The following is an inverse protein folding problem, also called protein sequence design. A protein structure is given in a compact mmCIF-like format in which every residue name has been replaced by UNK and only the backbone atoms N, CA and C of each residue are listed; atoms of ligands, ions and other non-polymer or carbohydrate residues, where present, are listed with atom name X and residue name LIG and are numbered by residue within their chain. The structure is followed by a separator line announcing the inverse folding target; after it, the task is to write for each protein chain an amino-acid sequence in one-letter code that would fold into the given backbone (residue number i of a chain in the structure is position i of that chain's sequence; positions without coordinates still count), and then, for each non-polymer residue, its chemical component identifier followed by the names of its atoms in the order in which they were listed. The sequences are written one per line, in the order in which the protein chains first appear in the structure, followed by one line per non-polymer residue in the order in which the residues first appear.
data_IF_749777587348
#
_entry.id   IF_749777587348
#
_cell.length_a   1.000
_cell.length_b   1.000
_cell.length_c   1.000
_cell.angle_alpha   90.00
_cell.angle_beta   90.00
_cell.angle_gamma   90.00
#
_symmetry.space_group_name_H-M   'P 1'
#
loop_
_entity.id
_entity.type
_entity.pdbx_description
1 polymer ?
#
# COMPACT_ATOMS: atom_id res chain seq x y z
N UNK A 1 -8.72 -2.11 -10.87
CA UNK A 1 -8.27 -1.81 -9.09
C UNK A 1 -7.02 -2.23 -8.84
N UNK A 2 -6.01 -1.06 -8.00
CA UNK A 2 -4.47 -2.23 -7.78
C UNK A 2 -4.85 -3.43 -7.41
N UNK A 3 -4.17 -4.54 -8.29
CA UNK A 3 -3.80 -6.09 -7.75
C UNK A 3 -3.19 -6.64 -6.30
N UNK A 4 -1.86 -5.24 -6.27
CA UNK A 4 -1.47 -5.47 -5.17
C UNK A 4 -1.45 -4.70 -3.90
N UNK A 5 -1.84 -5.04 -2.50
CA UNK A 5 -2.26 -4.06 -1.12
C UNK A 5 -1.33 -3.80 -0.56
N UNK A 6 0.08 -5.00 -0.63
CA UNK A 6 1.51 -5.13 0.63
C UNK A 6 2.62 -4.97 -0.63
N UNK A 7 3.52 -4.84 -0.17
CA UNK A 7 5.06 -4.91 -0.31
C UNK A 7 5.68 -4.97 1.04
N UNK A 8 6.49 -6.09 0.40
CA UNK A 8 7.91 -6.25 1.43
C UNK A 8 9.09 -6.41 1.39
N UNK A 9 9.74 -5.97 2.14
CA UNK A 9 11.24 -5.51 1.86
C UNK A 9 12.19 -6.79 2.90
N UNK A 10 12.81 -7.66 2.64
CA UNK A 10 13.83 -8.38 3.40
C UNK A 10 14.88 -7.77 3.20
N UNK A 11 15.56 -7.94 4.60
CA UNK A 11 17.02 -7.50 4.46
C UNK A 11 18.05 -8.67 5.29
N UNK A 12 18.90 -9.52 4.65
CA UNK A 12 19.50 -10.45 5.65
C UNK A 12 21.21 -9.85 5.72
N UNK A 13 21.61 -10.28 6.89
CA UNK A 13 23.12 -9.44 6.93
C UNK A 13 23.91 -10.48 7.39
N UNK A 14 25.06 -10.66 7.19
CA UNK A 14 25.74 -11.88 7.01
C UNK A 14 26.90 -11.13 8.25
N UNK A 15 26.93 -12.31 9.45
CA UNK A 15 27.80 -11.54 10.59
C UNK A 15 29.47 -11.69 10.12
N UNK A 16 30.39 -10.93 10.39
CA UNK A 16 31.33 -10.22 9.49
C UNK A 16 32.68 -11.39 9.80
N UNK A 17 32.10 -12.47 10.51
CA UNK A 17 33.10 -14.08 10.43
C UNK A 17 33.14 -14.91 9.10
N UNK A 18 32.00 -14.42 8.54
CA UNK A 18 31.89 -15.38 7.12
C UNK A 18 33.07 -14.92 6.13
N UNK A 19 33.82 -16.01 5.36
CA UNK A 19 34.61 -15.78 4.41
C UNK A 19 33.91 -15.75 3.00
N UNK A 20 34.29 -15.31 2.25
CA UNK A 20 33.71 -15.06 0.99
C UNK A 20 32.96 -16.55 0.01
N UNK A 21 34.07 -17.69 0.42
CA UNK A 21 33.36 -18.90 -0.19
C UNK A 21 32.32 -19.11 0.85
N UNK A 22 32.28 -19.06 2.56
CA UNK A 22 31.08 -19.37 3.30
C UNK A 22 29.82 -18.51 2.99
N UNK A 23 30.00 -17.49 2.40
CA UNK A 23 28.98 -16.43 2.06
C UNK A 23 28.22 -16.66 0.88
N UNK A 24 28.64 -17.32 0.10
CA UNK A 24 28.16 -17.73 -1.31
C UNK A 24 27.29 -18.88 -1.51
N UNK A 25 28.38 -20.15 -0.30
CA UNK A 25 27.29 -21.37 -0.13
C UNK A 25 26.55 -21.26 0.94
N UNK A 26 26.19 -20.38 1.57
CA UNK A 26 25.11 -19.69 2.29
C UNK A 26 23.84 -19.30 1.32
N UNK A 27 24.14 -18.22 0.93
CA UNK A 27 23.04 -17.63 -0.28
C UNK A 27 22.54 -19.06 -1.38
N UNK A 28 23.65 -19.91 -1.71
CA UNK A 28 23.20 -20.76 -2.69
C UNK A 28 21.81 -21.97 -1.88
N UNK A 29 21.91 -21.79 -0.95
CA UNK A 29 21.31 -22.39 -0.17
C UNK A 29 20.06 -21.94 0.71
N UNK A 30 20.46 -20.39 0.98
CA UNK A 30 19.39 -19.72 1.35
C UNK A 30 18.56 -19.18 0.43
N UNK A 31 18.48 -18.45 -0.65
CA UNK A 31 17.91 -18.22 -1.49
C UNK A 31 16.98 -18.69 -2.47
N UNK A 32 17.18 -19.88 -2.66
CA UNK A 32 16.21 -21.08 -3.35
C UNK A 32 15.57 -21.33 -2.19
N UNK A 33 15.49 -21.63 -0.79
CA UNK A 33 14.54 -21.55 0.32
C UNK A 33 14.00 -20.40 0.55
N UNK A 34 14.37 -19.47 0.28
CA UNK A 34 13.31 -18.35 1.16
C UNK A 34 12.73 -17.48 -0.35
N UNK A 35 12.84 -17.91 -1.89
CA UNK A 35 12.08 -17.90 -3.17
C UNK A 35 11.13 -19.15 -2.85
N UNK A 36 10.98 -20.28 -2.16
CA UNK A 36 10.29 -21.34 -2.41
C UNK A 36 9.14 -20.71 -1.22
N UNK A 37 9.66 -20.46 0.12
CA UNK A 37 9.11 -20.24 1.29
C UNK A 37 7.99 -18.39 0.91
N UNK A 38 8.39 -17.87 -0.16
CA UNK A 38 7.54 -16.50 -0.70
C UNK A 38 6.74 -16.31 -1.35
N UNK A 39 6.73 -17.96 -2.57
CA UNK A 39 6.06 -18.20 -3.42
C UNK A 39 5.08 -19.20 -2.81
N UNK A 40 5.49 -20.08 -2.18
CA UNK A 40 4.13 -20.18 -0.64
C UNK A 40 3.75 -19.72 -0.22
N UNK A 41 3.81 -18.63 0.15
CA UNK A 41 3.30 -17.59 0.69
C UNK A 41 2.20 -17.01 -0.15
N UNK A 42 2.40 -16.97 -1.26
CA UNK A 42 1.41 -16.26 -2.24
C UNK A 42 2.07 -14.86 -2.42
N UNK A 43 3.44 -14.69 -2.36
CA UNK A 43 3.97 -13.77 -3.13
C UNK A 43 4.34 -13.57 -4.70
N UNK A 44 4.57 -12.50 -5.04
CA UNK A 44 4.81 -11.71 -6.77
C UNK A 44 5.96 -11.36 -6.64
N UNK A 45 6.06 -11.27 -8.10
CA UNK A 45 7.47 -10.78 -8.50
C UNK A 45 8.71 -10.60 -7.21
N UNK A 46 8.97 -11.76 -6.71
CA UNK A 46 10.15 -11.82 -5.87
C UNK A 46 11.42 -11.82 -6.72
N UNK A 47 12.18 -10.68 -6.18
CA UNK A 47 13.92 -9.91 -6.61
C UNK A 47 14.73 -10.44 -5.14
N UNK A 48 16.06 -10.73 -5.33
CA UNK A 48 16.55 -10.47 -4.85
C UNK A 48 17.76 -10.35 -5.24
N UNK A 49 18.57 -9.09 -4.38
CA UNK A 49 19.78 -8.03 -4.50
C UNK A 49 21.10 -8.50 -3.82
N UNK A 50 21.79 -9.23 -3.96
CA UNK A 50 23.02 -9.19 -3.19
C UNK A 50 24.16 -8.25 -3.03
N UNK A 51 24.30 -7.57 -1.59
CA UNK A 51 25.01 -6.48 -1.36
C UNK A 51 26.11 -6.40 -0.73
N UNK A 52 27.04 -7.67 -0.95
CA UNK A 52 28.81 -7.52 -0.24
C UNK A 52 27.86 -8.13 1.21
N UNK A 53 27.97 -7.96 2.11
CA UNK A 53 27.57 -8.92 3.78
C UNK A 53 26.07 -8.68 3.94
N UNK A 54 25.16 -8.18 2.45
CA UNK A 54 24.00 -8.09 2.68
C UNK A 54 22.95 -8.69 1.50
N UNK A 55 21.91 -9.36 1.70
CA UNK A 55 20.98 -9.70 0.74
C UNK A 55 20.11 -9.03 0.81
N UNK A 56 19.75 -8.30 0.42
CA UNK A 56 18.16 -7.61 0.09
C UNK A 56 17.25 -8.31 -0.69
N UNK A 57 15.73 -8.36 -0.48
CA UNK A 57 14.62 -8.94 -0.73
C UNK A 57 13.83 -7.95 -1.17
N UNK A 58 12.81 -8.41 -2.12
CA UNK A 58 11.49 -7.39 -2.61
C UNK A 58 10.70 -8.36 -2.85
N UNK A 59 9.33 -8.47 -2.63
CA UNK A 59 8.26 -8.81 -3.33
C UNK A 59 6.88 -8.32 -2.87
N UNK A 60 5.97 -8.51 -3.71
CA UNK A 60 4.48 -7.92 -3.60
C UNK A 60 3.70 -9.13 -3.01
N UNK A 61 2.39 -8.64 -1.89
CA UNK A 61 1.42 -9.71 -2.27
C UNK A 61 0.11 -8.77 -2.43
N UNK A 62 -1.25 -9.95 -3.02
CA UNK A 62 -2.75 -9.30 -3.24
C UNK A 62 -3.44 -8.38 -1.98
N UNK A 63 -2.83 -9.61 -0.88
CA UNK A 63 -3.98 -9.25 0.50
C UNK A 63 -2.92 -9.02 1.18
N UNK A 64 -3.35 -7.89 2.40
CA UNK A 64 -2.25 -7.76 3.78
C UNK A 64 -2.65 -8.87 4.99
N UNK A 65 -2.38 -9.59 5.10
CA UNK A 65 -2.42 -11.10 5.87
C UNK A 65 -1.59 -10.90 6.95
N UNK A 66 -1.88 -10.75 8.02
CA UNK A 66 -0.49 -10.71 9.07
C UNK A 66 -0.18 -12.43 9.71
N UNK A 67 -1.17 -13.39 9.81
CA UNK A 67 -1.09 -14.81 10.03
C UNK A 67 0.05 -15.03 9.07
N UNK A 68 0.22 -14.86 7.37
CA UNK A 68 1.07 -15.09 6.45
C UNK A 68 2.78 -14.44 6.85
N UNK A 69 2.85 -13.11 7.49
CA UNK A 69 3.86 -12.47 7.92
C UNK A 69 4.09 -13.33 8.74
N UNK A 70 3.73 -13.47 9.89
CA UNK A 70 4.02 -14.12 11.28
C UNK A 70 4.55 -15.23 10.54
N UNK A 71 3.98 -16.41 9.68
CA UNK A 71 4.50 -17.64 9.32
C UNK A 71 5.68 -17.47 8.73
N UNK A 72 5.99 -16.59 7.26
CA UNK A 72 6.90 -16.12 7.04
C UNK A 72 8.33 -15.71 8.26
N UNK A 73 8.02 -15.12 9.03
CA UNK A 73 9.07 -15.00 10.23
C UNK A 73 9.65 -16.32 10.84
N UNK A 74 8.52 -16.77 11.36
CA UNK A 74 8.98 -18.46 12.37
C UNK A 74 9.84 -19.15 11.42
N UNK A 75 8.96 -19.35 9.82
CA UNK A 75 10.00 -20.29 8.76
C UNK A 75 11.37 -19.62 8.51
N UNK A 76 11.10 -18.66 8.40
CA UNK A 76 12.73 -17.85 7.87
C UNK A 76 13.84 -18.22 8.95
N UNK A 77 13.19 -17.91 10.43
CA UNK A 77 14.24 -17.81 11.42
C UNK A 77 14.25 -18.89 12.36
N UNK A 78 13.46 -19.77 11.60
CA UNK A 78 14.40 -21.73 11.77
C UNK A 78 14.89 -22.31 10.42
N UNK A 79 15.37 -21.50 9.76
CA UNK A 79 16.27 -21.52 8.27
C UNK A 79 17.45 -20.56 8.25
N UNK A 80 17.41 -20.01 9.17
CA UNK A 80 18.77 -18.84 9.22
C UNK A 80 19.75 -19.12 10.22
N UNK A 81 20.94 -19.74 9.51
CA UNK A 81 22.43 -19.32 9.95
C UNK A 81 22.45 -18.89 11.54
N UNK A 82 23.36 -19.23 12.34
CA UNK A 82 23.66 -18.31 13.50
C UNK A 82 24.43 -17.18 13.07
N UNK A 83 25.08 -17.11 12.26
CA UNK A 83 25.76 -15.95 11.91
C UNK A 83 25.07 -14.78 11.16
N UNK A 84 23.33 -15.36 10.75
CA UNK A 84 22.50 -14.31 9.74
C UNK A 84 21.64 -13.75 11.45
N UNK A 85 21.53 -12.30 10.81
CA UNK A 85 20.35 -11.88 10.81
C UNK A 85 19.42 -11.24 9.74
N UNK A 86 18.17 -11.19 10.29
CA UNK A 86 17.15 -10.71 8.83
C UNK A 86 15.96 -10.01 9.16
N UNK A 87 15.54 -8.64 8.59
CA UNK A 87 14.84 -7.74 8.84
C UNK A 87 13.68 -8.29 7.81
N UNK A 88 12.16 -8.07 8.29
CA UNK A 88 11.49 -8.21 7.65
C UNK A 88 10.70 -6.97 7.72
N UNK A 89 9.85 -6.39 6.29
CA UNK A 89 9.68 -5.15 6.22
C UNK A 89 8.34 -4.92 5.89
N UNK A 90 7.36 -5.11 6.40
CA UNK A 90 5.68 -5.23 5.31
C UNK A 90 5.19 -3.81 5.21
N UNK A 91 4.96 -3.22 4.05
CA UNK A 91 3.79 -1.73 4.00
C UNK A 91 2.47 -2.18 3.31
N UNK A 92 1.37 -1.64 3.91
CA UNK A 92 0.58 -1.74 3.40
C UNK A 92 0.31 -0.31 2.61
N UNK A 93 -0.11 -0.86 1.71
CA UNK A 93 -0.66 0.31 0.23
C UNK A 93 -1.49 1.54 0.21
N UNK A 94 -2.08 1.62 1.68
CA UNK A 94 -2.75 2.86 2.19
C UNK A 94 -1.61 3.48 2.74
N UNK A 95 -0.27 3.08 3.38
CA UNK A 95 0.25 3.80 4.42
C UNK A 95 -0.33 3.73 5.97
N UNK A 96 -1.33 2.94 6.15
CA UNK A 96 -1.84 3.16 7.65
C UNK A 96 -0.77 2.30 9.04
N UNK A 97 -0.18 1.27 8.13
CA UNK A 97 0.15 0.32 9.15
C UNK A 97 1.15 -0.27 8.60
N UNK A 98 2.15 -0.08 9.25
CA UNK A 98 3.64 -1.38 8.85
C UNK A 98 4.02 -2.62 9.90
N UNK A 99 4.55 -3.70 9.46
CA UNK A 99 4.61 -4.36 10.25
C UNK A 99 6.46 -4.84 10.19
N UNK A 100 7.17 -4.67 10.86
CA UNK A 100 8.65 -5.26 11.20
C UNK A 100 8.40 -6.50 11.76
N UNK A 101 9.37 -7.48 11.22
CA UNK A 101 9.96 -8.16 12.15
C UNK A 101 11.51 -8.81 11.89
N UNK A 102 11.90 -8.86 13.13
CA UNK A 102 13.52 -9.04 13.28
C UNK A 102 14.13 -10.38 13.47
N UNK A 103 14.65 -11.07 12.74
CA UNK A 103 14.58 -12.20 12.70
C UNK A 103 16.51 -12.69 13.24
N UNK A 104 16.20 -14.23 13.67
CA UNK A 104 17.81 -14.27 13.90
C UNK A 104 17.66 -15.89 14.53
N UNK A 105 18.83 -16.83 14.26
CA UNK A 105 18.54 -18.26 14.16
C UNK A 105 17.66 -18.70 15.53
N UNK A 106 16.76 -19.43 15.37
CA UNK A 106 15.63 -19.63 16.09
C UNK A 106 14.64 -18.71 16.49
N UNK A 107 14.58 -17.57 16.23
CA UNK A 107 13.95 -16.34 16.94
C UNK A 107 13.16 -14.92 15.72
N UNK A 108 12.41 -14.86 16.46
CA UNK A 108 11.73 -13.42 15.91
C UNK A 108 10.85 -12.87 16.35
N UNK A 109 10.80 -11.92 16.58
CA UNK A 109 9.98 -10.45 17.10
C UNK A 109 9.24 -9.67 15.88
N UNK A 110 8.18 -9.41 16.56
CA UNK A 110 7.54 -8.05 15.72
C UNK A 110 7.08 -6.88 16.08
N UNK A 111 7.01 -5.39 15.75
CA UNK A 111 6.57 -4.38 16.11
C UNK A 111 5.22 -4.41 15.06
N UNK A 112 4.50 -3.58 15.42
CA UNK A 112 3.05 -2.86 14.41
C UNK A 112 3.64 -1.64 14.86
N UNK A 113 3.54 -1.00 13.37
CA UNK A 113 3.46 0.65 14.03
C UNK A 113 2.16 1.58 12.62
N UNK A 114 1.91 1.70 13.61
CA UNK A 114 0.63 2.70 12.76
C UNK A 114 1.28 4.47 12.34
N UNK A 115 1.20 4.30 10.95
CA UNK A 115 1.32 5.26 10.45
C UNK A 115 0.46 6.93 10.61
N UNK A 116 0.74 7.84 10.85
CA UNK A 116 -0.10 9.23 11.25
C UNK A 116 -0.36 9.46 9.97
N UNK A 117 -1.20 9.77 9.36
CA UNK A 117 -2.19 10.72 8.14
C UNK A 117 -1.75 12.38 8.35
N UNK A 118 -1.49 12.90 9.25
CA UNK A 118 -0.72 14.33 9.26
C UNK A 118 0.77 13.88 9.90
N UNK A 119 1.52 15.08 9.05
CA UNK A 119 2.93 15.15 9.64
C UNK A 119 3.07 15.29 11.38
N UNK A 120 3.37 14.68 11.96
CA UNK A 120 3.63 15.09 13.96
C UNK A 120 4.24 16.40 13.77
N UNK A 121 3.67 16.92 14.48
CA UNK A 121 3.65 18.71 14.96
C UNK A 121 5.47 19.12 15.38
N UNK A 122 6.09 18.28 16.28
CA UNK A 122 7.16 18.45 16.44
C UNK A 122 8.49 18.26 15.12
N UNK A 123 8.10 17.79 13.90
CA UNK A 123 9.02 17.71 12.63
C UNK A 123 9.39 18.88 12.38
N UNK A 124 10.28 18.62 11.90
CA UNK A 124 11.02 20.53 10.93
C UNK A 124 9.71 20.39 9.71
N UNK A 125 9.54 21.21 9.36
CA UNK A 125 8.50 21.74 8.31
C UNK A 125 9.50 22.47 7.14
N UNK A 126 9.22 21.89 5.87
CA UNK A 126 10.31 22.70 4.76
C UNK A 126 9.30 23.25 4.12
N UNK A 127 9.26 24.58 3.71
CA UNK A 127 7.99 24.88 2.85
C UNK A 127 8.84 25.46 1.80
N UNK A 128 8.32 24.90 0.15
CA UNK A 128 8.17 25.16 -1.17
C UNK A 128 6.80 26.02 -1.97
N UNK A 129 7.70 26.69 -2.76
CA UNK A 129 6.74 27.26 -3.32
C UNK A 129 5.33 26.62 -4.08
N UNK A 130 4.30 26.84 -3.73
CA UNK A 130 3.06 26.03 -4.22
C UNK A 130 2.43 26.56 -5.74
N UNK A 131 3.13 25.44 -6.45
CA UNK A 131 2.68 26.22 -8.04
C UNK A 131 1.11 25.98 -7.52
N UNK A 132 0.59 27.39 -8.04
CA UNK A 132 -0.91 27.12 -8.64
C UNK A 132 -1.55 26.34 -9.37
N UNK A 133 -2.60 25.49 -8.86
CA UNK A 133 -3.13 24.75 -9.77
C UNK A 133 -4.09 25.39 -10.42
N UNK A 134 -4.09 26.01 -11.60
CA UNK A 134 -5.03 26.39 -12.70
C UNK A 134 -5.31 25.85 -13.72
N UNK A 135 -6.82 25.72 -14.27
CA UNK A 135 -7.80 25.48 -13.40
C UNK A 135 -8.38 24.37 -13.79
N UNK A 136 -9.16 23.95 -12.75
CA UNK A 136 -10.07 22.63 -12.82
C UNK A 136 -11.65 23.05 -13.45
N UNK A 137 -11.69 22.52 -15.37
CA UNK A 137 -13.04 23.11 -15.90
C UNK A 137 -14.05 23.46 -14.83
N UNK A 138 -14.41 24.32 -15.63
CA UNK A 138 -16.19 25.18 -15.18
C UNK A 138 -16.82 23.51 -15.39
N UNK A 139 -17.45 23.24 -14.04
CA UNK A 139 -18.89 22.63 -14.73
C UNK A 139 -19.32 22.99 -15.60
N UNK A 140 -20.07 21.54 -16.90
CA UNK A 140 -20.72 22.19 -17.55
C UNK A 140 -22.09 23.26 -17.09
N UNK A 141 -22.68 24.51 -17.50
CA UNK A 141 -23.39 25.49 -17.32
C UNK A 141 -24.69 24.31 -17.70
N UNK A 142 -25.22 23.78 -16.36
CA UNK A 142 -26.70 23.50 -16.75
C UNK A 142 -27.65 24.52 -17.51
N UNK A 143 -27.59 24.44 -19.11
CA UNK A 143 -28.35 25.20 -19.85
C UNK A 143 -30.17 25.18 -19.00
N UNK A 144 -30.27 26.12 -18.84
CA UNK A 144 -30.82 26.97 -18.78
C UNK A 144 -32.31 26.18 -19.02
N UNK A 145 -33.09 24.94 -19.13
CA UNK A 145 -34.29 24.60 -19.39
C UNK A 145 -35.11 25.54 -19.20
N UNK A 146 -35.69 26.23 -19.60
CA UNK A 146 -36.67 27.21 -19.51
C UNK A 146 -37.70 27.06 -20.17
N UNK A 147 -38.27 26.48 -18.89
CA UNK A 147 -40.05 26.05 -19.15
C UNK A 147 -40.47 27.42 -19.84
N UNK A 148 -41.36 26.60 -20.94
CA UNK A 148 -41.21 27.79 -21.78
C UNK A 148 -42.56 28.53 -21.01
N UNK A 149 -42.90 30.19 -20.69
CA UNK A 149 -43.75 30.35 -20.06
C UNK A 149 -45.13 29.64 -20.20
N UNK A 150 -45.81 29.26 -19.61
CA UNK A 150 -47.42 29.23 -20.03
C UNK A 150 -47.96 30.40 -20.38
N UNK A 151 -48.80 30.19 -21.33
CA UNK A 151 -49.43 31.25 -22.15
C UNK A 151 -50.70 32.03 -21.55
N UNK A 152 -50.39 33.36 -21.46
CA UNK A 152 -51.62 33.63 -20.74
C UNK A 152 -53.01 33.26 -20.86
N UNK A 153 -53.96 32.62 -19.56
CA UNK A 153 -55.42 33.04 -19.74
C UNK A 153 -55.86 33.11 -21.01
N UNK A 154 -56.67 32.21 -21.53
CA UNK A 154 -58.02 32.79 -22.53
C UNK A 154 -59.01 33.48 -21.66
N UNK A 155 -59.81 34.56 -21.99
CA UNK A 155 -60.58 35.36 -21.50
C UNK A 155 -62.03 34.07 -20.89
N UNK A 156 -62.30 33.43 -20.31
CA UNK A 156 -63.90 32.89 -20.61
C UNK A 156 -64.74 33.31 -21.32
N UNK A 157 -65.87 31.90 -21.86
CA UNK A 157 -66.86 32.34 -22.42
C UNK A 157 -68.16 33.15 -21.75
N UNK A 158 -68.66 34.67 -22.09
CA UNK A 158 -69.89 35.05 -21.56
C UNK A 158 -71.22 33.76 -21.49
N UNK A 159 -71.10 33.02 -20.28
CA UNK A 159 -72.05 32.86 -20.14
C UNK A 159 -73.99 33.49 -20.33
N UNK A 160 -74.70 33.10 -20.93
CA UNK A 160 -76.16 33.67 -21.16
C UNK A 160 -76.30 34.84 -19.99
N UNK A 161 -77.01 36.03 -20.23
CA UNK A 161 -77.82 36.88 -19.48
C UNK A 161 -79.28 35.94 -18.99
N UNK A 162 -79.28 35.58 -17.68
CA UNK A 162 -80.69 35.20 -16.92
C UNK A 162 -81.60 36.78 -17.57
N UNK A 163 -82.44 36.23 -18.03
CA UNK A 163 -83.71 36.90 -17.82
C UNK A 163 -85.11 35.93 -17.64
N UNK A 164 -85.27 37.05 -16.28
CA UNK A 164 -86.52 36.17 -15.31
C UNK A 164 -87.91 36.49 -15.83
N UNK A 165 -88.61 35.09 -15.20
CA UNK A 165 -89.92 35.23 -14.91
C UNK A 165 -90.79 34.66 -16.38
#
# INVERSE_FOLDING_TARGET
MSKYQCEMFGQLNYGDILTYEELQEVEGLLIPRLDDLLQQAGAAHVDFTPTGDVLLTQCVFEAYKLYIFRKLAQELAGLLPEAVRGNLFFLQKDLLVQHTYWLSAGSWQEEERRLPQDAPAHLPRHAVASAPIWPLPAPPEQADDAVPAAAPPQPAPAGPEDAQA
#
